data_IF_807600546428
#
_entry.id   IF_807600546428
#
_cell.length_a   1.000
_cell.length_b   1.000
_cell.length_c   1.000
_cell.angle_alpha   90.00
_cell.angle_beta   90.00
_cell.angle_gamma   90.00
#
_symmetry.space_group_name_H-M   'P 1'
#
loop_
_entity.id
_entity.type
_entity.pdbx_description
1 polymer ?
#
# COMPACT_ATOMS: atom_id res chain seq x y z
N UNK A 1 -0.93 28.89 -5.81
CA UNK A 1 0.99 28.34 -5.83
C UNK A 1 1.47 27.24 -5.71
N UNK A 2 2.24 26.61 -6.06
CA UNK A 2 2.75 25.25 -5.97
C UNK A 2 3.98 25.05 -6.04
N UNK A 3 4.61 24.88 -4.72
CA UNK A 3 6.03 24.90 -4.36
C UNK A 3 6.24 23.15 -5.18
N UNK A 4 7.04 23.22 -6.25
CA UNK A 4 7.51 21.80 -6.52
C UNK A 4 9.03 21.25 -5.78
N UNK A 5 9.51 20.38 -5.07
CA UNK A 5 10.72 19.76 -4.70
C UNK A 5 10.49 18.49 -5.05
N UNK A 6 11.98 18.80 -5.42
CA UNK A 6 12.78 17.69 -6.44
C UNK A 6 13.92 16.43 -5.57
N UNK A 7 13.77 16.01 -5.76
CA UNK A 7 14.99 14.89 -5.19
C UNK A 7 14.82 14.36 -3.74
N UNK A 8 13.78 14.72 -3.27
CA UNK A 8 13.51 14.33 -1.57
C UNK A 8 13.49 12.89 -0.95
N UNK A 9 14.29 12.60 -0.21
CA UNK A 9 14.37 11.70 0.51
C UNK A 9 13.08 11.39 0.79
N UNK A 10 12.08 10.04 0.98
CA UNK A 10 10.83 9.70 1.59
C UNK A 10 10.78 9.96 2.80
N UNK A 11 12.12 9.86 3.41
CA UNK A 11 12.58 9.81 5.44
C UNK A 11 11.71 11.44 5.69
N UNK A 12 11.29 12.41 4.79
CA UNK A 12 11.11 13.66 4.92
C UNK A 12 9.49 13.43 4.47
N UNK A 13 9.32 12.94 3.60
CA UNK A 13 7.72 13.03 3.36
C UNK A 13 6.63 13.44 4.96
N UNK A 14 6.92 13.14 5.27
CA UNK A 14 6.22 12.97 6.91
C UNK A 14 6.56 14.51 7.57
N UNK A 15 7.65 15.24 7.66
CA UNK A 15 7.81 16.14 7.79
C UNK A 15 7.29 17.53 7.05
N UNK A 16 6.88 17.08 5.51
CA UNK A 16 6.46 18.09 4.31
C UNK A 16 5.30 17.74 4.68
N UNK A 17 4.55 16.66 5.05
CA UNK A 17 3.03 16.54 5.35
C UNK A 17 2.44 17.14 7.01
N UNK A 18 3.51 17.66 7.89
CA UNK A 18 2.96 18.14 8.85
C UNK A 18 2.97 19.90 8.70
N UNK A 19 3.82 19.83 7.56
CA UNK A 19 4.43 21.65 7.53
C UNK A 19 3.26 22.03 6.45
N UNK A 20 2.84 21.13 5.83
CA UNK A 20 1.33 21.59 4.86
C UNK A 20 0.65 21.29 5.45
N UNK A 21 -0.23 20.38 6.34
CA UNK A 21 -1.29 20.54 7.53
C UNK A 21 -1.29 21.81 8.06
N UNK A 22 -0.22 22.51 8.64
CA UNK A 22 -0.19 23.06 9.97
C UNK A 22 -0.46 25.03 8.35
N UNK A 23 0.01 24.80 6.95
CA UNK A 23 -0.27 25.75 6.00
C UNK A 23 -1.47 25.52 5.14
N UNK A 24 -2.69 24.64 5.67
CA UNK A 24 -3.60 24.49 5.11
C UNK A 24 -3.56 23.97 3.66
N UNK A 25 -2.07 23.34 3.07
CA UNK A 25 -2.08 23.10 1.72
C UNK A 25 -2.04 21.44 1.34
N UNK A 26 -2.45 21.17 -0.24
CA UNK A 26 -2.77 19.82 -0.54
C UNK A 26 -1.25 19.62 -0.69
N UNK A 27 -0.28 18.33 -0.38
CA UNK A 27 0.43 17.47 -0.74
C UNK A 27 0.38 16.47 -2.19
N UNK A 28 0.85 15.98 -3.08
CA UNK A 28 1.04 15.09 -4.01
C UNK A 28 2.70 15.29 -4.36
N UNK A 29 2.53 13.96 -3.79
CA UNK A 29 3.49 13.02 -4.28
C UNK A 29 3.52 12.36 -4.92
N UNK A 30 4.60 12.61 -6.07
CA UNK A 30 5.16 11.41 -7.08
C UNK A 30 5.76 10.36 -6.98
N UNK A 31 4.65 9.23 -6.64
CA UNK A 31 6.08 7.92 -6.99
C UNK A 31 5.94 7.18 -7.71
N UNK A 32 7.22 6.97 -8.42
CA UNK A 32 7.87 6.12 -9.67
C UNK A 32 6.87 4.75 -10.28
N UNK A 33 6.71 4.53 -11.35
CA UNK A 33 5.82 3.40 -11.88
C UNK A 33 6.80 1.81 -11.21
N UNK A 34 8.08 1.89 -11.28
CA UNK A 34 8.85 1.46 -10.26
C UNK A 34 8.94 0.93 -9.10
N UNK A 35 9.01 1.80 -8.12
CA UNK A 35 8.51 1.66 -6.95
C UNK A 35 7.53 1.17 -7.05
N UNK A 36 5.73 1.61 -6.98
CA UNK A 36 4.92 0.84 -7.30
C UNK A 36 4.94 -0.90 -7.39
N UNK A 37 5.92 -1.07 -8.60
CA UNK A 37 6.25 -2.48 -9.12
C UNK A 37 6.87 -3.45 -7.98
N UNK A 38 7.65 -2.77 -7.01
CA UNK A 38 8.48 -2.96 -6.08
C UNK A 38 7.68 -3.39 -4.81
N UNK A 39 7.59 -2.57 -4.73
CA UNK A 39 6.12 -2.58 -3.53
C UNK A 39 5.22 -3.94 -4.14
N UNK A 40 4.19 -4.34 -5.27
CA UNK A 40 3.81 -5.09 -5.46
C UNK A 40 4.31 -6.75 -5.69
N UNK A 41 5.82 -6.57 -5.90
CA UNK A 41 6.71 -7.70 -6.13
C UNK A 41 6.84 -8.49 -4.69
N UNK A 42 7.06 -7.55 -3.52
CA UNK A 42 7.36 -7.18 -2.24
C UNK A 42 6.20 -8.39 -1.64
N UNK A 43 4.64 -6.90 -2.15
CA UNK A 43 3.78 -7.57 -0.98
C UNK A 43 3.27 -9.01 -2.12
N UNK A 44 3.48 -9.33 -3.17
CA UNK A 44 2.68 -10.77 -3.40
C UNK A 44 4.29 -11.82 -3.39
N UNK A 45 5.06 -11.73 -3.09
CA UNK A 45 5.98 -12.50 -2.15
C UNK A 45 5.80 -12.96 -0.78
N UNK A 46 5.18 -12.10 0.12
CA UNK A 46 4.74 -12.47 1.19
C UNK A 46 3.39 -13.16 1.00
N UNK A 47 2.75 -12.59 0.09
CA UNK A 47 1.07 -13.61 0.06
C UNK A 47 1.49 -14.30 0.28
N UNK A 48 2.66 -14.84 -1.44
CA UNK A 48 2.71 -16.22 -1.64
C UNK A 48 3.48 -16.79 -0.51
N UNK A 49 4.28 -16.56 1.02
CA UNK A 49 4.91 -17.54 1.33
C UNK A 49 3.82 -17.31 2.77
N UNK A 50 3.23 -17.01 3.01
CA UNK A 50 1.83 -17.04 4.07
C UNK A 50 0.91 -17.68 3.59
N UNK A 51 0.80 -18.05 2.13
CA UNK A 51 -0.11 -19.00 1.51
C UNK A 51 0.45 -20.47 1.67
N UNK A 52 1.61 -20.42 1.34
CA UNK A 52 2.59 -21.44 1.42
C UNK A 52 2.78 -22.58 2.95
N UNK A 53 2.55 -21.17 3.84
CA UNK A 53 2.92 -21.47 5.27
C UNK A 53 1.31 -21.63 5.88
N UNK A 54 0.18 -22.08 5.24
CA UNK A 54 -0.93 -22.49 5.34
C UNK A 54 -1.96 -21.33 6.39
N UNK A 55 -1.32 -19.92 6.62
CA UNK A 55 -1.71 -18.96 7.24
C UNK A 55 -3.21 -18.14 6.21
N UNK A 56 -2.72 -18.25 5.23
CA UNK A 56 -3.42 -17.64 4.37
C UNK A 56 -4.76 -18.82 3.39
N UNK A 57 -6.17 -18.73 3.65
CA UNK A 57 -6.78 -19.77 3.21
C UNK A 57 -7.26 -19.95 2.19
N UNK A 58 -6.45 -20.75 1.07
CA UNK A 58 -7.16 -20.59 -0.22
C UNK A 58 -8.64 -20.98 -0.26
N UNK A 59 -9.41 -20.71 -1.32
CA UNK A 59 -10.75 -20.91 -2.09
C UNK A 59 -10.31 -21.71 -3.08
N UNK A 60 -11.11 -22.76 -3.23
CA UNK A 60 -11.34 -22.93 -4.64
C UNK A 60 -12.41 -22.65 -6.03
N UNK A 61 -13.59 -22.10 -4.89
CA UNK A 61 -14.28 -21.59 -5.39
C UNK A 61 -15.15 -20.20 -4.91
N UNK A 62 -15.58 -19.40 -5.39
CA UNK A 62 -16.23 -18.36 -5.34
C UNK A 62 -17.39 -18.11 -4.07
N UNK A 63 -18.40 -19.64 -3.88
CA UNK A 63 -19.36 -19.57 -3.41
C UNK A 63 -18.61 -19.78 -1.95
N UNK A 64 -17.97 -20.79 -2.08
CA UNK A 64 -17.06 -20.93 -0.48
C UNK A 64 -16.43 -20.04 -0.20
N UNK A 65 -15.67 -19.21 -0.95
CA UNK A 65 -15.11 -17.73 -0.13
C UNK A 65 -16.10 -16.99 0.46
N UNK A 66 -17.17 -16.81 -0.17
CA UNK A 66 -18.28 -15.85 -0.18
C UNK A 66 -19.06 -16.83 1.40
N UNK A 67 -19.11 -17.70 1.16
CA UNK A 67 -19.92 -18.22 2.71
C UNK A 67 -18.96 -17.94 3.84
N UNK A 68 -17.57 -18.60 3.51
CA UNK A 68 -16.79 -18.55 5.12
C UNK A 68 -16.57 -17.00 5.15
N UNK A 69 -16.25 -16.00 4.38
CA UNK A 69 -16.50 -14.63 4.84
C UNK A 69 -17.75 -14.21 5.48
N UNK A 70 -19.19 -14.59 5.46
CA UNK A 70 -20.40 -14.84 6.08
C UNK A 70 -20.40 -14.92 7.12
N UNK A 71 -19.58 -16.12 7.19
CA UNK A 71 -19.42 -16.99 8.77
C UNK A 71 -18.29 -16.52 9.79
N UNK A 72 -17.91 -15.30 9.24
CA UNK A 72 -16.57 -14.92 10.07
C UNK A 72 -17.04 -13.62 10.42
N UNK A 73 -18.13 -13.40 10.12
CA UNK A 73 -18.63 -11.68 10.85
C UNK A 73 -19.87 -12.18 11.94
#
# INVERSE_FOLDING_TARGET
>A
MTLIIENVKDEFVPAFRDLAKSAKSKIKTKRSDKEIAEEWRRESEELMRDYKAGKIKGYDDIDEMFEAIRNEV
#
